data_IF_731294351191
#
_entry.id   IF_731294351191
#
_cell.length_a   1.000
_cell.length_b   1.000
_cell.length_c   1.000
_cell.angle_alpha   90.00
_cell.angle_beta   90.00
_cell.angle_gamma   90.00
#
_symmetry.space_group_name_H-M   'P 1'
#
loop_
_entity.id
_entity.type
_entity.pdbx_description
1 polymer ?
#
# COMPACT_ATOMS: atom_id res chain seq x y z
N UNK A 1 26.81 9.68 3.98
CA UNK A 1 25.83 10.36 4.26
C UNK A 1 25.58 10.95 5.96
N UNK A 2 26.32 11.65 6.77
CA UNK A 2 25.43 11.39 8.19
C UNK A 2 23.85 12.14 8.64
N UNK A 3 23.18 11.56 9.71
CA UNK A 3 21.84 12.15 9.88
C UNK A 3 22.34 12.99 10.91
N UNK A 4 22.04 14.37 10.98
CA UNK A 4 21.91 15.23 12.01
C UNK A 4 20.71 15.69 13.02
N UNK A 5 19.56 15.32 12.36
CA UNK A 5 18.58 15.49 13.36
C UNK A 5 17.08 15.08 12.61
N UNK A 6 16.04 15.18 12.79
CA UNK A 6 14.55 15.71 12.29
C UNK A 6 14.19 16.37 13.23
N UNK A 7 13.05 17.13 12.29
CA UNK A 7 11.98 17.86 12.68
C UNK A 7 10.78 17.71 12.20
N UNK A 8 9.28 17.51 13.09
CA UNK A 8 8.20 17.52 12.68
C UNK A 8 7.70 18.90 12.37
N UNK A 9 7.11 19.15 10.83
CA UNK A 9 6.89 20.07 10.56
C UNK A 9 5.51 20.93 10.12
N UNK A 10 4.36 19.57 10.41
CA UNK A 10 3.12 19.54 10.03
C UNK A 10 2.64 18.16 11.22
N UNK A 11 1.74 18.19 11.47
CA UNK A 11 0.51 17.25 11.50
C UNK A 11 -0.56 17.48 11.35
N UNK A 12 -1.19 15.78 10.97
CA UNK A 12 -2.47 15.51 9.75
C UNK A 12 -3.10 14.93 10.63
N UNK A 13 -4.11 14.42 10.38
CA UNK A 13 -5.42 13.54 11.07
C UNK A 13 -4.03 12.29 10.82
N UNK A 14 -4.24 11.75 9.71
CA UNK A 14 -3.71 10.23 9.27
C UNK A 14 -1.84 10.33 8.80
N UNK A 15 -1.42 11.30 8.30
CA UNK A 15 -0.05 11.43 8.14
C UNK A 15 0.46 12.83 8.92
N UNK A 16 2.18 12.88 9.43
CA UNK A 16 3.24 14.06 9.99
C UNK A 16 3.70 14.44 8.68
N UNK A 17 4.01 15.24 8.31
CA UNK A 17 5.61 15.71 7.51
C UNK A 17 6.70 16.04 8.63
N UNK A 18 7.57 15.23 7.92
CA UNK A 18 9.01 15.57 8.53
C UNK A 18 9.98 16.41 8.14
N UNK A 19 11.07 17.24 8.73
CA UNK A 19 12.37 17.56 7.63
C UNK A 19 13.29 16.63 8.33
N UNK A 20 13.92 15.86 7.55
CA UNK A 20 15.28 15.02 8.33
C UNK A 20 16.62 15.93 7.37
N UNK A 21 17.70 15.95 8.84
CA UNK A 21 18.69 17.18 8.31
C UNK A 21 19.93 16.04 8.24
N UNK A 22 20.40 16.27 6.68
CA UNK A 22 21.77 15.15 6.69
C UNK A 22 22.94 16.22 6.55
N UNK A 23 24.05 15.87 6.21
CA UNK A 23 25.33 16.36 6.18
C UNK A 23 25.83 14.82 4.83
N UNK A 24 26.18 16.00 3.98
CA UNK A 24 26.96 14.68 2.72
C UNK A 24 28.53 14.84 2.94
N UNK A 25 29.41 13.43 2.60
CA UNK A 25 30.82 13.28 2.42
C UNK A 25 31.32 14.74 2.86
N UNK A 26 30.71 15.65 1.62
CA UNK A 26 31.71 17.12 1.12
C UNK A 26 31.27 18.08 2.06
N UNK A 27 30.95 17.39 3.18
CA UNK A 27 30.37 18.61 4.40
C UNK A 27 29.41 19.41 4.24
N UNK A 28 28.30 19.12 2.94
CA UNK A 28 26.97 20.01 2.31
C UNK A 28 25.63 19.26 3.15
N UNK A 29 25.08 20.73 3.56
CA UNK A 29 23.32 20.46 4.21
C UNK A 29 22.26 20.26 3.36
N UNK A 30 22.12 19.09 3.44
CA UNK A 30 20.48 18.76 2.79
C UNK A 30 19.41 18.37 3.82
N UNK A 31 18.38 19.16 3.64
CA UNK A 31 17.24 18.64 4.01
C UNK A 31 16.45 18.04 3.02
N UNK A 32 16.10 16.58 3.52
CA UNK A 32 14.96 15.71 2.76
C UNK A 32 13.74 15.71 3.22
N UNK A 33 12.90 16.37 2.67
CA UNK A 33 10.67 16.16 3.39
C UNK A 33 10.26 14.69 3.09
N UNK A 34 9.97 14.06 4.19
CA UNK A 34 9.19 13.13 4.43
C UNK A 34 7.70 13.08 5.11
N UNK A 35 6.65 12.32 4.53
CA UNK A 35 5.72 11.94 5.30
C UNK A 35 5.87 10.77 5.76
N UNK A 36 5.12 10.37 6.88
CA UNK A 36 4.70 9.63 7.71
C UNK A 36 3.49 9.25 8.54
N UNK A 37 2.94 8.18 8.62
CA UNK A 37 2.03 7.50 9.42
C UNK A 37 2.55 7.14 11.13
N UNK A 38 3.78 7.12 11.11
CA UNK A 38 4.66 7.34 12.06
C UNK A 38 4.08 8.88 13.14
N UNK A 39 3.42 9.27 13.60
CA UNK A 39 3.60 10.45 14.76
C UNK A 39 4.39 10.88 15.72
N UNK A 40 5.28 9.79 15.84
CA UNK A 40 6.30 9.79 16.76
C UNK A 40 7.88 9.75 16.86
N UNK A 41 8.06 10.22 15.22
CA UNK A 41 9.29 9.75 14.93
C UNK A 41 10.57 11.05 15.60
N UNK A 42 11.65 10.62 16.28
CA UNK A 42 12.35 11.32 16.92
C UNK A 42 14.21 11.33 16.06
N UNK A 43 13.97 9.54 16.39
CA UNK A 43 15.35 8.90 15.74
C UNK A 43 15.46 8.87 14.01
N UNK A 44 16.54 8.44 13.69
CA UNK A 44 16.77 8.09 12.49
C UNK A 44 16.13 6.09 12.63
N UNK A 45 15.98 5.43 13.30
CA UNK A 45 15.41 3.98 14.16
C UNK A 45 13.88 4.40 13.58
N UNK A 46 13.34 5.26 13.97
CA UNK A 46 12.06 5.60 14.27
C UNK A 46 11.60 5.72 12.50
N UNK A 47 12.88 6.35 11.37
CA UNK A 47 12.44 6.63 10.72
C UNK A 47 12.22 5.03 9.43
N UNK A 48 13.17 3.91 9.91
CA UNK A 48 13.12 2.90 9.10
C UNK A 48 11.68 2.01 9.30
N UNK A 49 11.17 2.61 10.23
CA UNK A 49 9.46 1.86 10.13
C UNK A 49 9.60 0.12 10.41
N UNK A 50 9.85 -0.29 11.75
CA UNK A 50 9.99 -1.53 11.58
C UNK A 50 8.09 -2.36 11.37
N UNK A 51 7.00 -1.27 11.64
CA UNK A 51 5.99 -1.92 11.28
C UNK A 51 5.36 -1.91 9.66
N UNK A 52 5.04 -2.95 9.35
CA UNK A 52 4.17 -2.95 8.18
C UNK A 52 3.20 -2.59 7.97
N UNK A 53 2.49 -1.23 7.43
CA UNK A 53 1.13 -0.28 7.68
C UNK A 53 0.31 -1.02 6.93
N UNK A 54 0.31 -1.43 5.53
CA UNK A 54 -0.61 -1.92 4.66
C UNK A 54 -0.36 -3.67 4.27
N UNK A 55 -0.86 -4.21 3.84
CA UNK A 55 -1.34 -4.88 2.77
C UNK A 55 -1.56 -4.63 1.25
N UNK A 56 -0.81 -5.45 0.17
CA UNK A 56 -1.45 -5.45 -1.04
C UNK A 56 -1.70 -6.79 -1.28
N UNK A 57 -3.28 -7.11 -2.09
CA UNK A 57 -3.55 -8.65 -2.18
C UNK A 57 -3.24 -8.78 -4.12
N UNK A 58 -2.42 -9.68 -4.63
CA UNK A 58 -2.33 -10.37 -5.31
C UNK A 58 -2.54 -11.22 -5.73
N UNK A 59 -4.28 -11.69 -6.39
CA UNK A 59 -4.86 -12.65 -5.98
C UNK A 59 -4.80 -13.21 -7.29
N UNK A 60 -5.18 -14.50 -7.87
CA UNK A 60 -5.68 -15.33 -8.99
C UNK A 60 -7.06 -15.85 -8.68
N UNK A 61 -7.89 -15.91 -9.94
CA UNK A 61 -9.21 -17.08 -9.58
C UNK A 61 -8.70 -18.38 -9.67
N UNK A 62 -9.34 -19.48 -8.96
CA UNK A 62 -8.87 -20.70 -8.43
C UNK A 62 -8.21 -21.67 -9.89
N UNK A 63 -8.00 -21.28 -11.28
CA UNK A 63 -7.41 -21.75 -12.01
C UNK A 63 -6.28 -21.07 -12.67
N UNK A 64 -5.96 -20.04 -11.84
CA UNK A 64 -4.76 -19.16 -12.59
C UNK A 64 -4.84 -18.49 -13.71
N UNK A 65 -5.91 -18.29 -14.44
CA UNK A 65 -6.37 -18.21 -15.65
C UNK A 65 -6.18 -16.04 -15.84
N UNK A 66 -6.82 -15.40 -14.24
CA UNK A 66 -7.02 -14.21 -14.22
C UNK A 66 -6.46 -13.52 -12.90
N UNK A 67 -6.07 -12.70 -13.04
CA UNK A 67 -5.99 -11.64 -12.10
C UNK A 67 -6.88 -10.57 -11.41
N UNK A 68 -6.79 -10.74 -10.55
CA UNK A 68 -8.03 -9.64 -9.54
C UNK A 68 -7.46 -8.40 -10.14
N UNK A 69 -7.78 -7.25 -10.01
CA UNK A 69 -7.73 -5.73 -10.62
C UNK A 69 -8.69 -4.69 -9.76
N UNK A 70 -8.46 -4.12 -9.16
CA UNK A 70 -9.68 -2.95 -8.64
C UNK A 70 -9.42 -2.03 -9.87
N UNK A 71 -10.47 -1.43 -10.54
CA UNK A 71 -10.66 0.30 -10.40
C UNK A 71 -11.29 1.01 -9.56
N UNK A 72 -10.14 1.78 -8.83
CA UNK A 72 -10.28 2.57 -7.78
C UNK A 72 -10.38 4.33 -8.35
N UNK A 73 -11.31 4.87 -7.50
CA UNK A 73 -11.13 6.42 -7.68
C UNK A 73 -10.40 7.01 -6.49
N UNK A 74 -9.07 7.40 -6.97
CA UNK A 74 -7.88 7.82 -5.99
C UNK A 74 -8.46 9.52 -6.16
N UNK A 75 -8.96 9.65 -4.36
CA UNK A 75 -9.12 11.07 -4.77
C UNK A 75 -7.18 12.13 -4.64
N UNK A 76 -6.52 11.53 -4.63
CA UNK A 76 -5.04 11.89 -4.41
C UNK A 76 -4.94 12.51 -5.65
N UNK A 77 -5.03 10.93 -6.98
CA UNK A 77 -5.11 11.23 -8.22
C UNK A 77 -6.14 12.30 -9.03
N UNK A 78 -7.41 12.29 -7.98
CA UNK A 78 -8.57 13.03 -8.93
C UNK A 78 -9.00 12.12 -10.16
N UNK A 79 -9.00 10.97 -9.92
CA UNK A 79 -8.93 10.03 -11.24
C UNK A 79 -9.58 8.37 -11.00
N UNK A 80 -9.88 7.57 -11.65
CA UNK A 80 -10.17 6.54 -11.53
C UNK A 80 -8.59 5.98 -11.86
N UNK A 81 -7.86 4.64 -11.05
CA UNK A 81 -6.35 4.00 -11.23
C UNK A 81 -7.12 2.45 -11.16
N UNK A 82 -6.14 1.13 -12.06
CA UNK A 82 -6.24 0.08 -11.64
C UNK A 82 -5.08 0.01 -10.74
N UNK A 83 -5.38 -0.75 -9.60
CA UNK A 83 -4.48 -1.17 -8.58
C UNK A 83 -5.23 -2.67 -8.04
N UNK A 84 -3.62 -3.19 -7.49
CA UNK A 84 -4.30 -4.30 -6.90
C UNK A 84 -5.30 -3.91 -5.50
N UNK A 85 -6.31 -4.73 -5.05
CA UNK A 85 -7.00 -5.09 -3.65
C UNK A 85 -5.87 -4.18 -2.80
N UNK A 86 -6.00 -3.48 -1.91
CA UNK A 86 -5.30 -2.93 -0.89
C UNK A 86 -5.67 -2.51 0.08
N UNK A 87 -5.04 -2.33 1.26
CA UNK A 87 -6.00 -1.82 2.44
C UNK A 87 -4.35 -1.65 4.01
N UNK A 88 -5.33 -1.58 4.66
CA UNK A 88 -4.39 -0.89 6.11
C UNK A 88 -4.29 -1.86 6.89
N UNK A 89 -3.42 -2.36 7.72
CA UNK A 89 -3.72 -3.18 8.61
C UNK A 89 -3.85 -2.93 9.96
N UNK A 90 -4.72 -3.26 10.61
CA UNK A 90 -5.19 -3.23 12.19
C UNK A 90 -4.50 -3.65 13.36
N UNK A 91 -5.21 -2.87 14.43
CA UNK A 91 -4.07 -3.00 15.45
C UNK A 91 -4.24 -4.43 15.63
N UNK A 92 -3.24 -5.44 16.31
CA UNK A 92 -3.28 -6.96 15.94
C UNK A 92 -3.68 -8.13 14.83
N UNK A 93 -3.48 -7.34 13.76
CA UNK A 93 -3.76 -8.07 12.36
C UNK A 93 -2.82 -7.96 12.22
N UNK A 94 -2.27 -9.64 11.30
CA UNK A 94 -1.25 -9.85 10.27
C UNK A 94 -1.39 -9.77 8.68
N UNK A 95 -0.33 -9.86 8.24
CA UNK A 95 -1.25 -9.30 6.99
C UNK A 95 -1.85 -10.14 6.23
N UNK A 96 -1.51 -11.54 6.47
CA UNK A 96 -2.62 -12.45 5.83
C UNK A 96 -4.16 -12.03 6.46
N UNK A 97 -3.95 -11.83 8.02
CA UNK A 97 -5.62 -11.64 8.23
C UNK A 97 -6.11 -10.61 7.21
N UNK A 98 -5.30 -9.60 7.59
CA UNK A 98 -5.29 -8.14 7.06
C UNK A 98 -6.56 -8.76 4.88
N UNK A 99 -5.22 -9.12 4.69
CA UNK A 99 -5.17 -9.19 3.07
C UNK A 99 -6.84 -10.06 3.10
N UNK A 100 -7.09 -10.63 3.75
CA UNK A 100 -8.76 -11.72 3.99
C UNK A 100 -9.62 -10.89 3.94
N UNK A 101 -9.49 -9.87 5.30
CA UNK A 101 -10.88 -8.54 5.58
C UNK A 101 -10.58 -7.41 4.63
N UNK A 102 -9.54 -7.06 3.96
CA UNK A 102 -9.78 -5.80 3.09
C UNK A 102 -9.99 -6.40 2.00
N UNK A 103 -9.52 -7.79 1.23
CA UNK A 103 -10.32 -8.80 -0.21
C UNK A 103 -11.42 -8.49 -0.07
N UNK A 104 -12.22 -9.29 1.08
CA UNK A 104 -13.85 -9.47 1.39
C UNK A 104 -14.79 -8.36 1.49
N UNK A 105 -14.00 -6.72 1.71
CA UNK A 105 -14.55 -5.81 2.34
C UNK A 105 -14.62 -4.89 0.81
N UNK A 106 -13.43 -4.96 -0.43
CA UNK A 106 -13.78 -4.15 -1.08
C UNK A 106 -13.99 -4.83 -2.57
N UNK A 107 -14.38 -6.52 -2.36
CA UNK A 107 -14.56 -7.50 -3.46
C UNK A 107 -15.61 -8.19 -3.49
N UNK A 108 -16.32 -8.66 -2.24
CA UNK A 108 -16.61 -9.74 -1.62
C UNK A 108 -16.22 -11.53 -1.97
N UNK A 109 -14.73 -11.12 -2.32
CA UNK A 109 -14.47 -11.87 -2.84
C UNK A 109 -13.79 -12.74 -1.34
N UNK A 110 -13.71 -14.15 -1.44
CA UNK A 110 -13.04 -14.58 -0.36
C UNK A 110 -11.53 -15.35 -0.91
N UNK A 111 -10.38 -14.97 -0.23
CA UNK A 111 -9.06 -15.25 -0.48
C UNK A 111 -9.08 -17.05 0.43
N UNK A 112 -8.81 -18.11 -1.10
CA UNK A 112 -9.27 -18.94 -0.21
C UNK A 112 -7.71 -20.03 -0.30
N UNK A 113 -7.11 -19.45 -0.82
CA UNK A 113 -5.49 -20.03 -0.19
C UNK A 113 -4.84 -18.45 -0.37
N UNK A 114 -3.59 -19.18 0.34
CA UNK A 114 -2.11 -17.88 0.28
C UNK A 114 -1.04 -18.77 0.05
N UNK A 115 -0.59 -18.37 -1.08
CA UNK A 115 0.46 -19.37 -1.94
C UNK A 115 1.93 -18.94 -1.43
N UNK A 116 1.78 -17.23 -1.36
CA UNK A 116 3.60 -16.97 -0.74
C UNK A 116 2.87 -15.43 -0.21
N UNK A 117 3.96 -14.99 0.59
CA UNK A 117 3.92 -13.73 1.15
C UNK A 117 5.36 -12.94 1.18
N UNK A 118 5.14 -12.02 0.16
CA UNK A 118 6.78 -11.04 -0.22
C UNK A 118 7.05 -10.32 1.12
N UNK A 119 8.22 -9.88 1.32
CA UNK A 119 9.03 -9.03 2.03
C UNK A 119 8.27 -7.63 1.63
N UNK A 120 8.23 -6.58 3.18
CA UNK A 120 7.67 -5.23 2.96
C UNK A 120 8.47 -4.63 2.13
N UNK A 121 7.81 -3.89 1.05
CA UNK A 121 8.25 -2.96 0.14
C UNK A 121 7.41 -1.38 0.90
N UNK A 122 8.37 -0.60 0.18
CA UNK A 122 8.09 0.55 0.45
C UNK A 122 7.00 1.43 -0.54
N UNK A 123 5.49 1.86 -0.30
CA UNK A 123 4.50 2.06 -1.22
C UNK A 123 5.86 3.70 -2.26
N UNK A 124 6.10 4.72 -1.44
CA UNK A 124 6.59 5.73 -2.28
C UNK A 124 8.21 6.07 -1.64
N UNK A 125 8.40 5.15 -1.71
CA UNK A 125 10.31 5.57 -1.09
C UNK A 125 11.15 6.89 -1.17
N UNK A 126 10.72 7.60 -2.39
CA UNK A 126 11.02 9.21 -2.50
C UNK A 126 10.58 10.61 -1.46
N UNK A 127 9.67 9.91 -0.75
CA UNK A 127 8.98 11.04 0.20
C UNK A 127 7.95 10.34 1.39
N UNK A 128 8.51 8.78 1.52
CA UNK A 128 7.49 8.23 2.35
C UNK A 128 7.89 7.12 3.01
N UNK A 129 8.23 6.72 4.17
CA UNK A 129 8.35 5.49 4.88
C UNK A 129 7.59 4.42 5.20
N UNK A 130 6.67 4.70 4.36
CA UNK A 130 5.25 3.63 4.20
C UNK A 130 5.52 2.27 3.71
N UNK A 131 5.23 0.90 4.60
CA UNK A 131 5.74 -0.31 3.83
C UNK A 131 4.23 -1.07 3.82
N UNK A 132 4.40 -1.76 2.57
CA UNK A 132 3.62 -2.86 2.04
C UNK A 132 3.27 -4.47 2.16
N UNK A 133 3.23 -5.45 2.75
CA UNK A 133 3.57 -6.27 2.71
C UNK A 133 2.44 -6.82 1.41
N UNK A 134 2.73 -7.92 0.34
CA UNK A 134 2.18 -8.51 -0.61
C UNK A 134 1.72 -9.94 -0.21
N UNK A 135 0.44 -10.28 -0.29
CA UNK A 135 0.00 -11.40 -0.13
C UNK A 135 -0.35 -12.15 -1.49
N UNK A 136 0.43 -13.33 -1.92
CA UNK A 136 -0.25 -13.69 -2.60
C UNK A 136 -0.90 -15.15 -3.00
N UNK A 137 -2.18 -15.08 -3.91
CA UNK A 137 -3.04 -16.80 -3.43
C UNK A 137 -4.10 -16.38 -4.20
N UNK A 138 -5.26 -17.16 -4.08
CA UNK A 138 -6.52 -17.72 -4.97
C UNK A 138 -7.56 -17.13 -4.31
N UNK A 139 -8.10 -16.16 -5.10
CA UNK A 139 -9.79 -15.67 -4.43
C UNK A 139 -11.00 -16.42 -5.49
N UNK A 140 -12.15 -16.89 -4.65
CA UNK A 140 -13.46 -17.20 -5.25
C UNK A 140 -14.46 -16.57 -4.16
N UNK A 141 -15.63 -17.09 -4.68
CA UNK A 141 -16.83 -16.38 -4.50
C UNK A 141 -17.25 -15.53 -5.88
N UNK A 142 -18.40 -14.45 -5.22
CA UNK A 142 -19.33 -13.71 -5.96
C UNK A 142 -18.90 -12.49 -5.91
N UNK A 143 -18.53 -11.64 -6.80
CA UNK A 143 -18.68 -9.99 -6.55
C UNK A 143 -19.70 -9.36 -5.64
N UNK A 144 -19.12 -8.67 -4.70
CA UNK A 144 -20.25 -7.29 -4.26
C UNK A 144 -19.71 -6.10 -4.19
N UNK A 145 -20.82 -5.05 -3.92
CA UNK A 145 -20.00 -3.77 -3.74
C UNK A 145 -19.09 -3.18 -2.75
N UNK A 146 -18.07 -2.81 -2.64
CA UNK A 146 -17.13 -2.36 -1.31
C UNK A 146 -18.32 -2.09 -0.22
N UNK A 147 -17.84 -2.53 0.23
CA UNK A 147 -18.25 -2.14 2.00
C UNK A 147 -18.02 -0.34 2.84
N UNK A 148 -17.68 -0.26 2.16
CA UNK A 148 -16.69 1.20 2.28
C UNK A 148 -17.56 2.00 1.29
N UNK A 149 -18.37 3.09 2.15
CA UNK A 149 -19.02 4.49 1.88
C UNK A 149 -17.90 5.84 1.09
N UNK A 150 -16.84 5.50 1.48
CA UNK A 150 -15.55 6.50 0.97
C UNK A 150 -14.79 6.02 0.00
N UNK A 151 -15.26 4.76 -0.55
CA UNK A 151 -14.00 4.34 -1.36
C UNK A 151 -14.88 4.09 -2.70
N UNK A 152 -14.88 4.55 -4.02
CA UNK A 152 -15.72 4.02 -5.15
C UNK A 152 -14.79 2.90 -5.89
N UNK A 153 -15.12 1.21 -5.49
CA UNK A 153 -14.17 0.25 -6.07
C UNK A 153 -15.02 -0.44 -6.88
N UNK A 154 -14.61 -0.91 -8.01
CA UNK A 154 -14.86 -2.58 -8.70
C UNK A 154 -14.08 -2.91 -9.04
N UNK A 155 -14.14 -4.02 -8.66
CA UNK A 155 -13.50 -5.08 -9.21
C UNK A 155 -13.98 -6.10 -10.21
N UNK A 156 -12.49 -6.45 -10.85
CA UNK A 156 -12.86 -7.86 -12.08
C UNK A 156 -11.98 -8.64 -11.92
N UNK A 157 -12.22 -9.75 -12.70
CA UNK A 157 -11.08 -10.27 -13.27
C UNK A 157 -10.45 -10.05 -14.72
N UNK A 158 -9.55 -10.15 -14.89
CA UNK A 158 -8.31 -9.76 -16.06
C UNK A 158 -7.71 -10.92 -16.33
N UNK A 159 -7.91 -11.21 -17.31
CA UNK A 159 -6.71 -12.16 -18.50
C UNK A 159 -5.73 -11.64 -18.47
N UNK A 160 -4.44 -11.74 -18.80
CA UNK A 160 -3.24 -11.53 -18.97
C UNK A 160 -3.14 -10.24 -19.96
N UNK A 161 -4.03 -10.93 -21.05
CA UNK A 161 -4.12 -9.82 -22.69
C UNK A 161 -4.66 -8.60 -21.89
N UNK A 162 -5.65 -8.58 -21.58
CA UNK A 162 -6.59 -7.32 -20.72
C UNK A 162 -5.45 -6.49 -19.90
N UNK A 163 -4.88 -7.19 -18.91
CA UNK A 163 -3.71 -6.53 -18.19
C UNK A 163 -2.64 -5.85 -18.90
N UNK A 164 -2.10 -6.60 -19.94
CA UNK A 164 -1.01 -5.54 -21.20
C UNK A 164 -2.11 -4.77 -21.75
N UNK A 165 -3.40 -4.74 -21.91
CA UNK A 165 -3.94 -3.51 -22.79
C UNK A 165 -4.05 -2.19 -21.90
N UNK A 166 -4.60 -2.67 -20.72
CA UNK A 166 -4.87 -1.50 -19.46
C UNK A 166 -3.28 -0.73 -19.33
N UNK A 167 -2.17 -1.30 -19.46
CA UNK A 167 -0.69 -0.83 -18.89
C UNK A 167 -0.28 0.01 -20.69
N UNK A 168 -1.24 -0.27 -21.75
CA UNK A 168 -0.81 0.80 -23.08
C UNK A 168 -1.97 1.87 -22.88
N UNK A 169 -3.13 1.37 -22.77
CA UNK A 169 -4.02 2.66 -23.04
C UNK A 169 -4.00 4.02 -21.88
N UNK A 170 -2.95 4.42 -22.27
CA UNK A 170 -2.54 6.19 -21.73
C UNK A 170 -1.97 6.84 -23.01
#
# INVERSE_FOLDING_TARGET
MKFDGIKKVSEGRFIDRYDLYYTTEDDKKKVYEIISRNKDIKTIDDVHNNKTDGVVIVATDENDERILINKEYRMSVGDYVYNFPAGLIDAGETPEIAAKRELKEETGLDLIAIDDKLYDSYSAIGFSNETNAVVIGKASGEFAPSTSTFEEISAAWYSREEVRNLLKDK
#
